data_IF_258093074558
#
_entry.id   IF_258093074558
#
_cell.length_a   1.000
_cell.length_b   1.000
_cell.length_c   1.000
_cell.angle_alpha   90.00
_cell.angle_beta   90.00
_cell.angle_gamma   90.00
#
_symmetry.space_group_name_H-M   'P 1'
#
loop_
_entity.id
_entity.type
_entity.pdbx_description
1 polymer ?
#
# COMPACT_ATOMS: atom_id res chain seq x y z
N UNK A 1 -21.50 -0.17 0.47
CA UNK A 1 -21.63 0.89 -0.50
C UNK A 1 -20.80 0.97 -1.64
N UNK A 2 -21.41 1.59 -3.03
CA UNK A 2 -20.50 1.85 -3.58
C UNK A 2 -20.69 3.12 -4.17
N UNK A 3 -19.47 4.23 -4.72
CA UNK A 3 -19.00 5.35 -5.20
C UNK A 3 -19.25 5.27 -6.71
N UNK A 4 -19.28 6.11 -7.41
CA UNK A 4 -18.96 6.16 -8.47
C UNK A 4 -17.83 6.95 -9.14
N UNK A 5 -16.81 6.36 -9.91
CA UNK A 5 -15.99 7.59 -10.16
C UNK A 5 -15.93 7.51 -12.01
N UNK A 6 -15.24 8.41 -12.61
CA UNK A 6 -15.00 8.74 -14.26
C UNK A 6 -13.60 8.71 -14.93
N UNK A 7 -12.89 7.71 -14.76
CA UNK A 7 -11.47 7.76 -14.95
C UNK A 7 -11.19 7.77 -16.18
N UNK A 8 -10.16 8.45 -16.98
CA UNK A 8 -9.79 8.60 -18.22
C UNK A 8 -8.53 7.93 -18.58
N UNK A 9 -9.06 6.69 -19.57
CA UNK A 9 -7.86 5.49 -19.93
C UNK A 9 -7.48 6.30 -21.46
N UNK A 10 -5.80 5.24 -21.64
CA UNK A 10 -5.29 5.22 -22.87
C UNK A 10 -6.51 4.96 -23.41
N UNK A 11 -6.46 4.43 -24.96
CA UNK A 11 -7.06 3.55 -25.94
C UNK A 11 -6.87 1.85 -25.67
N UNK A 12 -5.51 2.04 -25.75
CA UNK A 12 -4.70 0.44 -25.54
C UNK A 12 -5.33 0.31 -24.33
N UNK A 13 -4.84 0.45 -22.97
CA UNK A 13 -5.56 0.03 -22.07
C UNK A 13 -6.77 -0.17 -22.17
N UNK A 14 -7.77 0.52 -22.35
CA UNK A 14 -9.44 0.43 -22.42
C UNK A 14 -9.20 -0.99 -23.13
N UNK A 15 -9.02 -1.23 -24.52
CA UNK A 15 -8.91 -2.16 -25.70
C UNK A 15 -8.82 -3.44 -24.88
N UNK A 16 -7.36 -3.37 -24.08
CA UNK A 16 -6.73 -4.98 -23.45
C UNK A 16 -7.82 -4.92 -22.13
N UNK A 17 -8.40 -4.18 -21.84
CA UNK A 17 -9.24 -4.43 -20.83
C UNK A 17 -10.51 -4.79 -20.99
N UNK A 18 -10.91 -4.45 -22.26
CA UNK A 18 -12.14 -5.07 -22.82
C UNK A 18 -12.31 -6.59 -23.05
N UNK A 19 -10.71 -6.85 -23.87
CA UNK A 19 -10.24 -8.89 -24.04
C UNK A 19 -10.40 -9.37 -22.67
N UNK A 20 -9.56 -8.80 -21.87
CA UNK A 20 -9.37 -9.55 -20.47
C UNK A 20 -11.22 -9.42 -19.71
N UNK A 21 -12.11 -8.65 -20.05
CA UNK A 21 -13.37 -9.02 -19.44
C UNK A 21 -14.01 -9.65 -19.80
N UNK A 22 -13.94 -10.06 -21.08
CA UNK A 22 -14.64 -11.14 -21.94
C UNK A 22 -14.28 -12.55 -21.50
N UNK A 23 -12.65 -12.53 -21.72
CA UNK A 23 -12.06 -13.58 -21.49
C UNK A 23 -12.11 -14.66 -20.05
N UNK A 24 -12.54 -13.72 -19.02
CA UNK A 24 -12.40 -13.21 -17.41
C UNK A 24 -14.72 -13.45 -17.41
N UNK A 25 -14.96 -13.77 -18.07
CA UNK A 25 -16.49 -13.08 -17.97
C UNK A 25 -16.86 -12.46 -16.68
N UNK A 26 -15.86 -11.00 -16.45
CA UNK A 26 -16.51 -10.01 -15.63
C UNK A 26 -16.53 -8.85 -16.69
N UNK A 27 -17.36 -7.83 -15.69
CA UNK A 27 -17.33 -6.25 -16.61
C UNK A 27 -16.50 -5.75 -16.33
N UNK A 28 -16.22 -4.59 -17.13
CA UNK A 28 -14.97 -3.79 -16.66
C UNK A 28 -14.50 -3.52 -15.69
N UNK A 29 -16.04 -2.52 -15.25
CA UNK A 29 -16.52 -1.87 -14.12
C UNK A 29 -15.50 -2.61 -12.96
N UNK A 30 -16.23 -4.20 -12.93
CA UNK A 30 -15.64 -5.06 -11.89
C UNK A 30 -13.92 -5.36 -11.77
N UNK A 31 -13.50 -5.42 -13.20
CA UNK A 31 -12.06 -5.63 -13.05
C UNK A 31 -11.08 -4.04 -12.32
N UNK A 32 -11.94 -3.17 -13.12
CA UNK A 32 -11.15 -1.52 -13.15
C UNK A 32 -11.70 -1.66 -11.21
N UNK A 33 -12.25 -1.84 -10.61
CA UNK A 33 -12.33 -1.71 -9.20
C UNK A 33 -11.71 -2.48 -8.61
N UNK A 34 -11.34 -4.00 -8.94
CA UNK A 34 -10.31 -4.63 -8.30
C UNK A 34 -9.01 -4.22 -8.52
N UNK A 35 -8.88 -3.48 -9.63
CA UNK A 35 -7.45 -3.20 -9.68
C UNK A 35 -7.41 -1.72 -9.08
N UNK A 36 -8.03 -1.03 -8.65
CA UNK A 36 -7.75 -0.30 -8.06
C UNK A 36 -8.04 -0.14 -6.50
N UNK A 37 -8.71 -1.14 -5.62
CA UNK A 37 -8.90 -1.35 -4.56
C UNK A 37 -7.28 -2.55 -4.56
N UNK A 38 -7.07 -3.69 -5.08
CA UNK A 38 -5.14 -3.42 -5.26
C UNK A 38 -4.25 -2.96 -5.08
N UNK A 39 -4.55 -1.97 -5.81
CA UNK A 39 -3.46 -0.84 -5.81
C UNK A 39 -3.53 -0.20 -4.48
N UNK A 40 -4.44 0.31 -4.13
CA UNK A 40 -5.04 1.07 -2.90
C UNK A 40 -4.59 0.18 -1.68
N UNK A 41 -4.74 -1.04 -1.99
CA UNK A 41 -4.10 -1.73 -0.43
C UNK A 41 -2.90 -2.24 -0.21
N UNK A 42 -2.02 -2.27 -1.52
CA UNK A 42 -0.95 -2.27 -1.66
C UNK A 42 -0.08 -1.01 -1.33
N UNK A 43 -0.43 0.32 -1.61
CA UNK A 43 0.14 1.39 -1.36
C UNK A 43 -0.33 2.42 -0.36
N UNK A 44 -1.22 1.83 0.62
CA UNK A 44 -1.56 2.87 1.55
C UNK A 44 -1.29 2.72 2.97
N UNK A 45 -0.49 1.21 3.26
CA UNK A 45 -0.11 1.15 4.23
C UNK A 45 0.92 1.61 4.72
N UNK A 46 2.16 1.77 3.70
CA UNK A 46 3.47 2.87 3.90
C UNK A 46 3.27 4.80 3.91
N UNK A 47 2.02 4.94 3.48
CA UNK A 47 1.73 6.14 3.73
C UNK A 47 1.32 6.28 5.55
N UNK A 48 0.36 5.37 5.81
CA UNK A 48 -0.20 5.19 6.86
C UNK A 48 0.83 4.78 8.25
N UNK A 49 1.51 4.35 7.47
CA UNK A 49 3.11 3.95 8.97
C UNK A 49 3.52 5.21 8.81
N UNK A 50 4.19 5.80 8.02
CA UNK A 50 4.99 7.31 7.98
C UNK A 50 4.05 8.22 8.78
N UNK A 51 3.05 8.49 8.33
CA UNK A 51 2.02 9.53 9.66
C UNK A 51 1.78 8.96 10.21
N UNK A 52 1.71 7.65 11.33
CA UNK A 52 1.49 7.60 13.20
C UNK A 52 3.20 7.51 13.18
N UNK A 53 4.12 7.44 12.40
CA UNK A 53 5.43 7.49 13.08
C UNK A 53 6.07 8.54 13.14
N UNK A 54 5.34 9.93 12.21
CA UNK A 54 5.82 11.01 12.75
C UNK A 54 4.84 12.08 13.94
N UNK A 55 3.47 11.21 14.08
CA UNK A 55 2.62 11.47 15.01
C UNK A 55 3.57 11.21 16.96
N UNK A 56 4.28 9.94 16.72
CA UNK A 56 5.11 9.51 17.76
C UNK A 56 6.53 10.20 17.78
N UNK A 57 6.96 10.66 16.67
CA UNK A 57 8.17 11.47 16.70
C UNK A 57 7.68 12.92 17.03
N UNK A 58 6.76 13.47 16.87
CA UNK A 58 6.24 14.99 17.72
C UNK A 58 5.90 14.73 18.95
N UNK A 59 5.44 13.16 19.06
CA UNK A 59 4.96 12.83 20.60
C UNK A 59 6.16 12.82 21.56
N UNK A 60 7.26 12.78 21.04
CA UNK A 60 8.39 12.46 21.57
C UNK A 60 8.73 10.90 21.92
N UNK A 61 7.76 10.22 21.63
CA UNK A 61 7.73 8.71 21.84
C UNK A 61 9.25 7.99 20.84
N UNK A 62 10.13 8.11 22.04
CA UNK A 62 11.35 7.45 21.00
C UNK A 62 11.55 6.50 22.19
N UNK A 63 12.36 5.56 21.30
CA UNK A 63 13.10 4.37 22.99
C UNK A 63 14.32 5.23 23.45
N UNK A 64 14.24 4.97 24.44
CA UNK A 64 15.47 5.43 25.36
C UNK A 64 17.10 5.01 24.78
N UNK A 65 17.82 5.72 25.44
CA UNK A 65 19.03 5.31 25.40
C UNK A 65 19.87 3.54 25.90
N UNK A 66 18.81 3.52 26.77
CA UNK A 66 19.02 2.18 27.56
C UNK A 66 18.64 0.97 26.45
N UNK A 67 17.50 1.29 26.09
CA UNK A 67 16.57 0.20 25.41
C UNK A 67 17.24 0.03 23.86
N UNK A 68 17.96 1.19 23.22
CA UNK A 68 18.69 1.47 22.13
C UNK A 68 19.93 -0.01 22.15
N UNK A 69 20.61 0.48 23.69
CA UNK A 69 21.61 -0.47 23.79
C UNK A 69 21.81 -1.60 24.32
N UNK A 70 20.40 -2.16 24.50
CA UNK A 70 20.01 -3.39 25.15
C UNK A 70 19.72 -4.24 23.53
N UNK A 71 19.15 -3.41 22.52
CA UNK A 71 18.80 -3.72 21.61
C UNK A 71 20.19 -4.37 20.61
N UNK A 72 21.22 -3.15 20.56
CA UNK A 72 22.33 -3.34 20.11
C UNK A 72 23.61 -4.71 20.79
N UNK A 73 23.23 -4.89 22.09
CA UNK A 73 23.61 -6.05 22.70
C UNK A 73 23.11 -7.49 22.07
N UNK A 74 21.44 -7.18 22.00
CA UNK A 74 20.68 -8.21 21.32
C UNK A 74 21.63 -8.75 20.13
N UNK A 75 21.88 -8.29 19.47
CA UNK A 75 21.64 -8.37 17.35
C UNK A 75 23.16 -8.25 17.12
N UNK A 76 24.29 -7.56 18.10
CA UNK A 76 25.42 -7.79 18.35
C UNK A 76 26.50 -9.32 17.63
N UNK A 77 25.46 -10.36 17.41
CA UNK A 77 25.56 -11.76 17.97
C UNK A 77 26.32 -12.50 16.38
N UNK A 78 25.68 -12.13 15.39
CA UNK A 78 26.35 -12.47 13.55
C UNK A 78 26.11 -11.57 13.07
N UNK A 79 26.79 -10.40 13.07
CA UNK A 79 27.52 -10.03 11.68
C UNK A 79 29.09 -10.31 11.85
N UNK A 80 29.46 -11.06 10.83
CA UNK A 80 30.69 -11.68 10.18
C UNK A 80 30.39 -11.76 8.90
#
# INVERSE_FOLDING_TARGET
MSTTMTIRLEDDVKDRLDILADATQRSKSFLAAEAIRAYVETNEWQIREIQAALMEAEAGDFASEKEVAALARKWKVNAR
#
